data_IF_203843354955
#
_entry.id   IF_203843354955
#
_cell.length_a   1.000
_cell.length_b   1.000
_cell.length_c   1.000
_cell.angle_alpha   90.00
_cell.angle_beta   90.00
_cell.angle_gamma   90.00
#
_symmetry.space_group_name_H-M   'P 1'
#
loop_
_entity.id
_entity.type
_entity.pdbx_description
1 polymer ?
#
# COMPACT_ATOMS: atom_id res chain seq x y z
N UNK A 1 3.44 18.01 59.28
CA UNK A 1 3.41 18.00 57.49
C UNK A 1 3.34 16.20 57.10
N UNK A 2 3.00 15.55 56.89
CA UNK A 2 2.74 14.14 56.15
C UNK A 2 2.62 14.16 54.97
N UNK A 3 3.58 13.86 54.31
CA UNK A 3 4.42 13.80 52.94
C UNK A 3 3.65 12.22 52.19
N UNK A 4 2.51 12.39 51.75
CA UNK A 4 1.47 11.42 51.32
C UNK A 4 2.27 10.98 49.78
N UNK A 5 2.80 9.39 50.19
CA UNK A 5 3.11 8.65 49.62
C UNK A 5 2.34 8.54 47.49
N UNK A 6 3.44 8.98 47.02
CA UNK A 6 2.33 8.78 45.24
C UNK A 6 2.01 7.34 44.92
N UNK A 7 0.70 7.02 45.02
CA UNK A 7 0.46 5.78 44.65
C UNK A 7 1.15 5.05 43.73
N UNK A 8 1.51 3.66 44.38
CA UNK A 8 2.42 2.65 43.41
C UNK A 8 1.86 2.45 42.04
N UNK A 9 1.93 2.62 40.74
CA UNK A 9 1.26 1.89 39.70
C UNK A 9 1.35 0.77 39.99
N UNK A 10 0.03 -0.08 40.11
CA UNK A 10 -0.06 -1.38 39.65
C UNK A 10 1.17 -1.71 38.68
N UNK A 11 1.93 -2.39 38.50
CA UNK A 11 1.91 -3.02 37.23
C UNK A 11 1.29 -3.95 36.33
N UNK A 12 1.36 -3.35 34.95
CA UNK A 12 0.15 -4.32 34.34
C UNK A 12 0.92 -5.58 34.23
N UNK A 13 0.64 -7.06 35.00
CA UNK A 13 0.98 -8.48 34.98
C UNK A 13 1.11 -8.81 33.40
N UNK A 14 -0.30 -8.53 32.67
CA UNK A 14 -0.11 -8.96 31.35
C UNK A 14 0.33 -8.64 30.55
N UNK A 15 0.67 -7.43 30.43
CA UNK A 15 1.79 -6.95 29.43
C UNK A 15 3.34 -7.40 29.44
N UNK A 16 3.84 -8.20 31.14
CA UNK A 16 5.04 -8.94 31.68
C UNK A 16 5.04 -10.23 31.41
N UNK A 17 3.73 -10.62 31.32
CA UNK A 17 3.43 -12.22 30.62
C UNK A 17 3.33 -12.37 29.20
N UNK A 18 3.07 -11.43 28.76
CA UNK A 18 3.19 -11.42 27.56
C UNK A 18 4.64 -11.36 26.53
N UNK A 19 5.79 -9.89 27.50
CA UNK A 19 6.98 -10.12 27.25
C UNK A 19 7.74 -11.26 27.28
N UNK A 20 7.19 -12.27 28.16
CA UNK A 20 7.76 -13.66 29.01
C UNK A 20 7.37 -14.40 27.71
N UNK A 21 6.46 -14.62 27.58
CA UNK A 21 6.65 -15.34 26.64
C UNK A 21 6.39 -15.82 25.09
N UNK A 22 7.39 -14.21 24.99
CA UNK A 22 8.07 -13.92 23.64
C UNK A 22 9.29 -13.96 23.68
N UNK A 23 9.90 -13.77 24.83
CA UNK A 23 11.47 -13.93 24.96
C UNK A 23 11.58 -15.58 25.50
N UNK A 24 10.56 -16.23 25.88
CA UNK A 24 11.17 -17.75 25.49
C UNK A 24 10.86 -18.30 23.88
N UNK A 25 10.04 -17.56 23.35
CA UNK A 25 9.63 -18.19 21.97
C UNK A 25 10.94 -18.02 21.44
N UNK A 26 11.17 -16.52 21.23
CA UNK A 26 12.85 -15.99 21.04
C UNK A 26 13.94 -17.25 21.33
N UNK A 27 13.81 -17.55 22.67
CA UNK A 27 15.23 -18.32 22.98
C UNK A 27 14.88 -19.70 22.11
N UNK A 28 13.84 -20.13 22.13
CA UNK A 28 13.59 -21.49 21.44
C UNK A 28 14.14 -21.46 19.62
N UNK A 29 13.77 -19.76 19.01
CA UNK A 29 14.26 -20.36 17.87
C UNK A 29 15.96 -20.00 17.43
N UNK A 30 15.89 -20.96 16.16
CA UNK A 30 17.20 -20.77 15.68
C UNK A 30 17.73 -19.28 15.49
N UNK A 31 18.88 -18.92 15.65
CA UNK A 31 19.72 -17.95 15.60
C UNK A 31 19.61 -16.91 14.59
N UNK A 32 19.12 -17.74 13.33
CA UNK A 32 19.07 -16.66 12.19
C UNK A 32 17.78 -16.28 12.04
N UNK A 33 16.81 -17.37 12.68
CA UNK A 33 15.04 -16.67 12.74
C UNK A 33 14.98 -15.84 13.67
N UNK A 34 15.61 -15.96 15.03
CA UNK A 34 15.99 -14.61 16.08
C UNK A 34 16.34 -13.49 15.45
N UNK A 35 17.02 -13.27 14.46
CA UNK A 35 17.65 -12.10 14.00
C UNK A 35 17.13 -11.96 12.73
N UNK A 36 16.27 -12.14 12.62
CA UNK A 36 14.53 -12.11 10.97
C UNK A 36 13.83 -11.21 12.41
N UNK A 37 13.21 -12.03 13.48
CA UNK A 37 12.26 -12.08 14.06
C UNK A 37 11.93 -10.48 14.52
N UNK A 38 13.44 -9.98 15.35
CA UNK A 38 14.11 -8.95 15.83
C UNK A 38 13.96 -7.95 14.80
N UNK A 39 14.46 -7.84 13.64
CA UNK A 39 14.65 -6.95 12.90
C UNK A 39 13.00 -6.81 12.21
N UNK A 40 12.37 -7.47 12.53
CA UNK A 40 11.05 -7.22 11.57
C UNK A 40 10.37 -6.55 12.80
N UNK A 41 10.50 -6.92 14.44
CA UNK A 41 9.48 -6.08 15.55
C UNK A 41 10.55 -4.94 15.62
N UNK A 42 11.47 -4.51 15.13
CA UNK A 42 12.27 -3.46 15.14
C UNK A 42 11.56 -2.37 14.38
N UNK A 43 11.34 -2.99 13.06
CA UNK A 43 10.87 -2.17 11.82
C UNK A 43 9.24 -1.67 12.36
N UNK A 44 8.33 -2.67 12.91
CA UNK A 44 7.05 -2.74 13.16
C UNK A 44 7.12 -1.28 14.54
N UNK A 45 8.33 -1.27 15.09
CA UNK A 45 8.54 0.17 16.35
C UNK A 45 8.89 0.94 15.19
N UNK A 46 9.14 1.24 13.87
CA UNK A 46 9.02 2.40 13.46
C UNK A 46 10.87 2.40 12.83
N UNK A 47 11.39 1.50 13.14
CA UNK A 47 12.61 1.48 12.39
C UNK A 47 12.68 1.54 10.82
N UNK A 48 13.91 2.15 10.46
CA UNK A 48 14.43 2.42 8.79
C UNK A 48 14.60 0.83 8.42
N UNK A 49 13.80 0.01 7.67
CA UNK A 49 14.19 -1.40 6.59
C UNK A 49 15.83 -0.76 6.31
N UNK A 50 16.68 -2.40 6.54
CA UNK A 50 17.96 -2.40 5.88
C UNK A 50 17.98 -1.96 4.72
N UNK A 51 19.07 -1.36 4.13
CA UNK A 51 19.06 -0.95 2.45
C UNK A 51 19.04 -2.30 1.65
N UNK A 52 18.96 -3.10 0.53
CA UNK A 52 18.79 -3.44 -0.12
C UNK A 52 20.08 -3.95 -0.66
N UNK A 53 20.89 -4.93 -0.96
CA UNK A 53 22.29 -4.78 -1.43
C UNK A 53 22.36 -4.48 -2.73
N UNK A 54 22.92 -3.67 -3.50
CA UNK A 54 23.22 -3.39 -4.66
C UNK A 54 23.14 -4.72 -6.14
N UNK A 55 22.42 -4.73 -6.44
CA UNK A 55 21.96 -5.56 -7.91
C UNK A 55 22.29 -4.96 -8.69
N UNK A 56 22.44 -5.50 -10.13
CA UNK A 56 22.20 -5.48 -11.26
C UNK A 56 21.12 -5.28 -11.92
N UNK A 57 20.69 -4.64 -12.62
CA UNK A 57 19.51 -4.20 -12.92
C UNK A 57 18.38 -5.30 -13.42
N UNK A 58 19.13 -6.33 -14.68
CA UNK A 58 18.93 -7.24 -15.13
C UNK A 58 18.60 -8.61 -14.28
N UNK A 59 19.49 -8.50 -13.17
CA UNK A 59 19.15 -9.58 -12.47
C UNK A 59 18.24 -9.32 -11.08
N UNK A 60 18.12 -7.98 -10.95
CA UNK A 60 16.79 -7.11 -10.00
C UNK A 60 15.55 -7.84 -10.99
N UNK A 61 15.14 -7.45 -12.25
CA UNK A 61 14.45 -7.87 -12.97
C UNK A 61 14.00 -9.61 -12.81
N UNK A 62 15.17 -10.06 -12.78
CA UNK A 62 14.69 -11.68 -12.77
C UNK A 62 14.34 -11.78 -11.59
N UNK A 63 15.02 -11.49 -10.62
CA UNK A 63 14.21 -11.78 -9.25
C UNK A 63 12.62 -11.22 -8.81
N UNK A 64 12.42 -10.02 -9.77
CA UNK A 64 10.85 -9.80 -9.21
C UNK A 64 10.06 -10.41 -10.30
N UNK A 65 10.08 -11.06 -11.41
CA UNK A 65 9.37 -11.58 -12.11
C UNK A 65 9.41 -12.86 -11.62
N UNK A 66 9.83 -13.94 -11.27
CA UNK A 66 10.44 -14.75 -10.51
C UNK A 66 9.03 -14.85 -9.08
N UNK A 67 9.45 -13.84 -8.45
CA UNK A 67 8.72 -13.33 -6.98
C UNK A 67 7.10 -13.48 -7.27
N UNK A 68 6.79 -12.57 -8.89
CA UNK A 68 5.19 -13.00 -9.20
C UNK A 68 4.61 -14.12 -10.05
N UNK A 69 5.58 -14.76 -10.42
CA UNK A 69 5.27 -16.26 -11.10
C UNK A 69 4.93 -17.17 -9.93
N UNK A 70 5.59 -16.50 -8.19
CA UNK A 70 5.45 -17.98 -7.89
C UNK A 70 4.30 -17.30 -6.60
N UNK A 71 3.85 -15.71 -6.60
CA UNK A 71 2.87 -15.40 -5.98
C UNK A 71 1.92 -15.90 -6.60
N UNK A 72 1.68 -15.74 -8.22
CA UNK A 72 0.48 -16.08 -8.75
C UNK A 72 -0.11 -17.29 -9.22
N UNK A 73 0.81 -18.42 -8.89
CA UNK A 73 1.10 -20.10 -8.45
C UNK A 73 0.59 -20.20 -7.43
N UNK A 74 1.22 -19.38 -6.11
CA UNK A 74 0.49 -20.00 -4.66
C UNK A 74 -1.02 -18.93 -4.93
N UNK A 75 -1.23 -18.27 -5.53
CA UNK A 75 -2.54 -17.72 -5.67
C UNK A 75 -4.08 -18.43 -6.76
N UNK A 76 -3.05 -19.11 -7.19
CA UNK A 76 -3.87 -20.09 -8.13
C UNK A 76 -4.34 -21.79 -7.41
N UNK A 77 -2.72 -22.27 -7.19
CA UNK A 77 -2.87 -23.46 -5.51
C UNK A 77 -4.20 -23.03 -4.91
N UNK A 78 -3.86 -21.73 -4.17
CA UNK A 78 -5.30 -21.11 -3.55
C UNK A 78 -6.38 -21.24 -3.76
N UNK A 79 -6.52 -21.02 -5.23
CA UNK A 79 -8.30 -21.06 -5.63
C UNK A 79 -8.99 -22.08 -5.62
N UNK A 80 -7.82 -23.10 -6.03
CA UNK A 80 -8.12 -24.75 -5.96
C UNK A 80 -8.42 -24.77 -4.55
N UNK A 81 -7.07 -24.32 -3.63
CA UNK A 81 -7.71 -25.46 -2.18
C UNK A 81 -9.22 -24.87 -1.65
N UNK A 82 -9.44 -23.53 -1.82
CA UNK A 82 -10.68 -22.85 -1.08
C UNK A 82 -10.28 -23.09 0.75
N UNK A 83 -8.75 -22.97 0.93
CA UNK A 83 -8.54 -22.21 2.16
C UNK A 83 -8.99 -21.33 2.40
N UNK A 84 -9.72 -20.22 3.49
CA UNK A 84 -10.13 -19.04 3.58
C UNK A 84 -9.41 -18.07 4.24
N UNK A 85 -7.75 -18.59 4.66
CA UNK A 85 -6.87 -17.72 4.96
C UNK A 85 -6.03 -16.49 4.94
N UNK A 86 -5.80 -16.25 3.58
CA UNK A 86 -5.15 -14.69 2.90
C UNK A 86 -5.87 -13.73 2.40
N UNK A 87 -5.98 -13.03 3.64
CA UNK A 87 -6.80 -11.37 3.23
C UNK A 87 -5.07 -10.95 2.20
N UNK A 88 -5.35 -10.77 1.10
CA UNK A 88 -4.42 -9.93 0.65
C UNK A 88 -4.83 -8.62 0.22
N UNK A 89 -4.79 -7.81 0.82
CA UNK A 89 -5.58 -6.79 0.40
C UNK A 89 -4.44 -6.00 -0.84
N UNK A 90 -5.24 -6.04 -2.23
CA UNK A 90 -4.70 -5.60 -3.48
C UNK A 90 -4.89 -4.15 -3.38
N UNK A 91 -3.64 -3.59 -2.99
CA UNK A 91 -2.87 -2.30 -3.39
C UNK A 91 -3.61 -1.92 -4.23
N UNK A 92 -4.85 -1.60 -4.80
CA UNK A 92 -5.50 -0.90 -6.09
C UNK A 92 -4.53 0.41 -5.89
N UNK A 93 -3.22 0.23 -7.14
CA UNK A 93 -2.10 1.38 -7.70
C UNK A 93 -3.65 2.24 -7.83
N UNK A 94 -3.88 3.42 -6.85
CA UNK A 94 -4.24 4.73 -7.25
C UNK A 94 -3.22 5.31 -9.05
N UNK A 95 -3.70 4.94 -9.85
CA UNK A 95 -3.32 5.46 -10.79
C UNK A 95 -3.99 6.92 -10.53
N UNK A 96 -2.95 7.55 -10.71
CA UNK A 96 -3.31 9.09 -10.82
C UNK A 96 -4.60 9.13 -12.27
N UNK A 97 -5.63 9.61 -11.53
CA UNK A 97 -6.59 10.06 -12.81
C UNK A 97 -5.93 11.24 -13.35
N UNK A 98 -5.66 11.33 -14.75
CA UNK A 98 -4.65 12.11 -15.48
C UNK A 98 -5.53 12.38 -16.45
N UNK A 99 -6.40 13.69 -16.10
CA UNK A 99 -7.25 14.33 -17.40
C UNK A 99 -7.39 14.30 -18.71
N UNK A 100 -8.05 13.90 -19.11
CA UNK A 100 -7.70 13.42 -20.63
C UNK A 100 -7.25 14.98 -21.08
N UNK A 101 -6.45 15.60 -22.01
CA UNK A 101 -6.07 16.63 -22.34
C UNK A 101 -7.36 17.40 -22.69
N UNK A 102 -8.00 17.90 -22.61
CA UNK A 102 -9.49 18.29 -23.18
C UNK A 102 -9.16 19.25 -24.50
N UNK A 103 -9.17 18.42 -25.88
CA UNK A 103 -9.17 18.58 -26.99
C UNK A 103 -9.85 20.35 -27.38
N UNK A 104 -8.79 21.44 -28.06
CA UNK A 104 -9.03 22.25 -28.33
C UNK A 104 -9.65 23.14 -29.63
N UNK A 105 -9.89 22.11 -29.71
CA UNK A 105 -10.79 22.20 -31.30
C UNK A 105 -11.95 22.50 -30.66
N UNK A 106 -13.03 23.10 -30.33
CA UNK A 106 -13.74 23.67 -30.06
C UNK A 106 -14.38 24.77 -30.56
N UNK A 107 -15.21 25.37 -31.68
CA UNK A 107 -15.17 26.41 -32.20
C UNK A 107 -15.62 27.53 -31.19
N UNK A 108 -15.11 28.94 -30.70
CA UNK A 108 -15.92 30.21 -29.65
C UNK A 108 -17.75 30.54 -30.20
N UNK A 109 -17.78 30.33 -31.41
CA UNK A 109 -19.56 30.40 -32.07
C UNK A 109 -20.16 29.43 -31.26
N UNK A 110 -20.31 28.50 -30.82
CA UNK A 110 -21.01 26.89 -30.27
C UNK A 110 -20.62 26.06 -29.89
N UNK A 111 -21.25 24.64 -29.36
CA UNK A 111 -21.05 23.19 -28.95
C UNK A 111 -21.28 22.41 -29.79
N UNK A 112 -20.20 21.87 -30.46
CA UNK A 112 -20.14 20.64 -31.16
C UNK A 112 -20.73 19.74 -30.72
N UNK A 113 -22.09 18.55 -30.95
CA UNK A 113 -22.81 17.79 -30.25
C UNK A 113 -22.80 16.65 -31.58
N UNK A 114 -22.41 15.94 -31.55
CA UNK A 114 -22.61 14.42 -32.55
C UNK A 114 -22.23 14.52 -33.77
N UNK A 115 -21.58 15.58 -34.15
CA UNK A 115 -20.84 15.92 -35.88
C UNK A 115 -21.85 17.51 -35.98
N UNK A 116 -23.14 17.48 -35.10
CA UNK A 116 -23.48 19.02 -35.62
C UNK A 116 -22.67 20.10 -34.69
N UNK A 117 -23.11 21.30 -35.11
CA UNK A 117 -22.38 22.68 -34.29
C UNK A 117 -23.37 22.83 -34.33
N UNK A 118 -23.56 23.09 -33.01
CA UNK A 118 -24.95 24.57 -32.38
C UNK A 118 -24.42 25.78 -31.99
N UNK A 119 -25.12 26.56 -32.81
CA UNK A 119 -24.31 28.03 -32.70
C UNK A 119 -25.71 28.57 -31.24
N UNK A 120 -25.05 29.26 -30.65
CA UNK A 120 -26.09 30.39 -30.47
C UNK A 120 -27.03 31.11 -30.91
N UNK A 121 -27.77 31.81 -30.08
CA UNK A 121 -28.97 32.59 -31.02
C UNK A 121 -28.15 34.26 -30.86
N UNK A 122 -27.76 34.24 -30.28
CA UNK A 122 -26.92 35.77 -30.01
C UNK A 122 -25.86 35.90 -31.11
N UNK A 123 -25.20 34.95 -31.85
CA UNK A 123 -24.42 34.67 -32.65
C UNK A 123 -24.99 34.91 -34.29
N UNK A 124 -26.32 34.24 -34.11
CA UNK A 124 -27.05 34.08 -35.61
C UNK A 124 -27.62 35.81 -35.97
N UNK A 125 -28.05 36.65 -34.78
CA UNK A 125 -28.35 37.56 -35.46
C UNK A 125 -27.19 38.76 -35.52
N UNK A 126 -25.61 38.27 -35.21
CA UNK A 126 -24.92 39.29 -35.85
C UNK A 126 -24.33 39.09 -37.21
N UNK A 127 -24.52 37.98 -37.51
CA UNK A 127 -24.03 37.06 -38.93
C UNK A 127 -25.19 37.64 -39.96
N UNK A 128 -26.59 38.26 -39.97
CA UNK A 128 -27.51 38.69 -41.21
C UNK A 128 -27.21 40.49 -40.82
N UNK A 129 -26.85 41.32 -39.60
CA UNK A 129 -26.51 42.61 -40.01
C UNK A 129 -25.42 43.11 -40.64
#
# INVERSE_FOLDING_TARGET
MVKSKKPRKEKNEFWEAIYDIRNLATQRMDSKARRKFKEEEAKKLGAKPKKNPKIPYNIYQGILRKEKELKKKAQEDFQLSKDCNFFNPIKKRKKKFQPRNSQPNTPAVGKYKSGTLFIKKNYLSKAFS
#
